data_IF_003504125189
#
_entry.id   IF_003504125189
#
_cell.length_a   1.000
_cell.length_b   1.000
_cell.length_c   1.000
_cell.angle_alpha   90.00
_cell.angle_beta   90.00
_cell.angle_gamma   90.00
#
_symmetry.space_group_name_H-M   'P 1'
#
loop_
_entity.id
_entity.type
_entity.pdbx_description
1 polymer ?
#
# COMPACT_ATOMS: atom_id res chain seq x y z
N UNK A 1 27.93 30.55 -0.52
CA UNK A 1 27.87 29.51 -1.53
C UNK A 1 27.66 29.94 -3.06
N UNK A 2 26.13 29.89 -2.97
CA UNK A 2 25.61 30.26 -4.01
C UNK A 2 25.86 32.05 -4.67
N UNK A 3 26.45 32.78 -3.61
CA UNK A 3 27.08 34.23 -3.66
C UNK A 3 28.38 33.81 -4.41
N UNK A 4 29.43 32.57 -4.85
CA UNK A 4 29.89 32.66 -5.31
C UNK A 4 30.18 32.14 -6.98
N UNK A 5 29.12 31.71 -7.05
CA UNK A 5 28.83 31.17 -8.57
C UNK A 5 27.79 32.22 -8.83
N UNK A 6 27.04 33.15 -8.55
CA UNK A 6 27.02 34.11 -9.03
C UNK A 6 27.25 34.98 -9.87
N UNK A 7 28.40 35.13 -8.88
CA UNK A 7 29.63 36.32 -8.98
C UNK A 7 30.63 35.41 -10.64
N UNK A 8 30.83 34.57 -10.23
CA UNK A 8 31.60 33.63 -11.29
C UNK A 8 30.25 33.93 -12.54
N UNK A 9 29.68 33.32 -12.69
CA UNK A 9 28.86 33.43 -13.73
C UNK A 9 29.17 34.42 -14.57
N UNK A 10 29.07 35.43 -14.23
CA UNK A 10 29.36 36.79 -14.71
C UNK A 10 30.91 36.89 -15.35
N UNK A 11 31.53 36.71 -14.50
CA UNK A 11 33.02 36.68 -14.89
C UNK A 11 33.36 35.44 -15.82
N UNK A 12 32.76 34.56 -16.13
CA UNK A 12 33.35 33.42 -17.19
C UNK A 12 32.26 33.02 -18.42
N UNK A 13 30.75 34.52 -18.19
CA UNK A 13 30.16 34.25 -19.53
C UNK A 13 30.00 33.03 -19.35
N UNK A 14 29.40 32.38 -18.99
CA UNK A 14 28.42 30.70 -18.73
C UNK A 14 26.83 31.24 -18.07
N UNK A 15 25.94 31.35 -19.32
CA UNK A 15 24.98 31.74 -18.46
C UNK A 15 24.28 30.78 -17.70
N UNK A 16 24.50 29.63 -18.16
CA UNK A 16 23.88 28.47 -17.25
C UNK A 16 24.98 27.55 -16.46
N UNK A 17 25.59 28.09 -15.19
CA UNK A 17 26.47 27.51 -14.58
C UNK A 17 25.24 26.87 -13.25
N UNK A 18 24.70 25.85 -13.00
CA UNK A 18 23.88 25.28 -11.73
C UNK A 18 24.50 24.19 -11.23
N UNK A 19 24.57 24.37 -10.05
CA UNK A 19 24.63 23.14 -9.09
C UNK A 19 23.69 22.67 -9.15
N UNK A 20 24.02 21.13 -9.57
CA UNK A 20 22.83 20.00 -9.76
C UNK A 20 23.23 18.72 -8.40
N UNK A 21 22.03 18.16 -8.06
CA UNK A 21 22.12 17.05 -7.69
C UNK A 21 22.81 16.05 -8.00
N UNK A 22 23.74 15.08 -7.46
CA UNK A 22 24.47 13.89 -8.52
C UNK A 22 24.40 12.63 -7.73
N UNK A 23 24.14 11.22 -7.88
CA UNK A 23 23.85 10.41 -7.54
C UNK A 23 25.23 10.11 -6.59
N UNK A 24 26.66 10.00 -7.41
CA UNK A 24 27.71 8.99 -6.86
C UNK A 24 28.63 10.52 -5.58
N UNK A 25 28.26 12.12 -6.32
CA UNK A 25 28.84 13.08 -5.96
C UNK A 25 28.27 14.09 -4.48
N UNK A 26 26.62 13.80 -5.02
CA UNK A 26 25.47 14.96 -3.53
C UNK A 26 25.34 15.75 -4.75
N UNK A 27 26.26 16.58 -4.70
CA UNK A 27 25.95 18.00 -5.59
C UNK A 27 27.65 18.40 -6.34
N UNK A 28 27.18 18.75 -7.55
CA UNK A 28 27.75 19.04 -8.66
C UNK A 28 28.11 20.87 -9.61
N UNK A 29 28.97 20.92 -10.31
CA UNK A 29 28.81 22.27 -11.21
C UNK A 29 28.33 21.64 -12.76
N UNK A 30 27.45 21.77 -13.25
CA UNK A 30 27.04 21.59 -14.40
C UNK A 30 26.62 22.58 -15.56
N UNK A 31 27.54 22.04 -16.48
CA UNK A 31 27.84 23.40 -17.83
C UNK A 31 27.43 21.90 -18.25
N UNK A 32 26.76 22.67 -19.88
CA UNK A 32 26.60 22.13 -21.49
C UNK A 32 27.98 22.05 -22.21
N UNK A 33 28.23 20.69 -22.99
CA UNK A 33 29.26 20.80 -22.98
C UNK A 33 30.07 21.22 -23.96
N UNK A 34 29.03 22.22 -25.10
CA UNK A 34 29.63 23.73 -25.67
C UNK A 34 30.71 24.40 -25.14
N UNK A 35 30.62 24.66 -23.61
CA UNK A 35 30.70 25.79 -22.95
C UNK A 35 32.17 24.87 -21.76
N UNK A 36 32.60 23.56 -21.96
CA UNK A 36 33.84 22.94 -21.56
C UNK A 36 35.22 23.73 -21.90
N UNK A 37 35.08 24.45 -22.32
CA UNK A 37 36.87 25.08 -23.07
C UNK A 37 36.98 26.10 -22.00
N UNK A 38 35.71 26.78 -21.75
CA UNK A 38 36.02 28.34 -20.42
C UNK A 38 35.99 27.41 -19.25
N UNK A 39 36.18 26.42 -18.92
CA UNK A 39 36.44 26.00 -17.73
C UNK A 39 37.96 24.86 -17.64
N UNK A 40 38.20 24.44 -18.86
CA UNK A 40 39.37 23.82 -18.74
C UNK A 40 41.45 24.64 -18.37
N UNK A 41 41.13 25.79 -18.30
CA UNK A 41 42.06 26.01 -17.85
C UNK A 41 41.87 27.09 -16.43
N UNK A 42 40.51 27.12 -15.65
CA UNK A 42 40.78 27.31 -14.62
C UNK A 42 41.12 26.54 -13.04
N UNK A 43 42.08 26.45 -12.17
CA UNK A 43 42.82 25.30 -11.37
C UNK A 43 41.66 24.94 -10.41
N UNK A 44 40.88 25.97 -10.24
CA UNK A 44 39.94 25.96 -9.22
C UNK A 44 38.20 24.56 -9.35
N UNK A 45 38.58 24.14 -11.18
CA UNK A 45 37.67 23.55 -11.37
C UNK A 45 38.09 22.07 -11.99
N UNK A 46 37.72 20.78 -11.16
CA UNK A 46 37.96 19.85 -11.18
C UNK A 46 37.09 18.92 -12.12
N UNK A 47 37.31 18.14 -13.30
CA UNK A 47 36.30 17.75 -14.17
C UNK A 47 36.21 16.32 -13.63
N UNK A 48 34.73 15.91 -12.68
CA UNK A 48 34.60 14.80 -12.51
C UNK A 48 33.97 13.91 -13.59
N UNK A 49 32.91 13.96 -14.86
CA UNK A 49 32.30 13.31 -15.78
C UNK A 49 32.09 14.22 -16.48
N UNK A 50 32.14 13.75 -17.63
CA UNK A 50 31.19 14.04 -19.19
C UNK A 50 30.06 13.02 -19.61
N UNK A 51 29.15 13.68 -20.42
CA UNK A 51 28.08 13.34 -21.09
C UNK A 51 28.41 13.71 -22.74
N UNK A 52 27.77 12.95 -23.53
CA UNK A 52 27.51 13.74 -24.97
C UNK A 52 26.82 14.76 -25.03
N UNK A 53 25.75 15.49 -23.66
CA UNK A 53 25.36 16.79 -23.38
C UNK A 53 25.81 17.84 -22.72
N UNK A 54 26.57 17.65 -21.44
CA UNK A 54 26.93 18.17 -20.17
C UNK A 54 28.37 17.64 -19.94
N UNK A 55 29.12 18.71 -19.11
CA UNK A 55 30.58 18.39 -18.65
C UNK A 55 29.85 18.98 -16.97
N UNK A 56 30.82 17.92 -16.02
CA UNK A 56 30.44 17.95 -14.82
C UNK A 56 31.96 18.40 -13.65
N UNK A 57 31.78 19.38 -12.79
CA UNK A 57 32.57 19.77 -12.33
C UNK A 57 32.52 19.51 -10.98
N UNK A 58 33.54 19.87 -10.24
CA UNK A 58 33.89 20.14 -9.24
C UNK A 58 34.75 21.18 -8.27
N UNK A 59 34.66 21.56 -6.95
CA UNK A 59 35.21 22.90 -6.76
C UNK A 59 35.93 22.25 -5.18
N UNK A 60 37.30 22.43 -4.62
CA UNK A 60 37.46 21.94 -3.25
C UNK A 60 36.68 22.79 -2.00
N UNK A 61 35.79 24.05 -2.55
CA UNK A 61 34.75 24.38 -1.31
C UNK A 61 33.46 23.27 -1.85
N UNK A 62 33.33 22.82 -2.84
CA UNK A 62 32.01 22.15 -2.84
C UNK A 62 32.49 20.46 -2.32
N UNK A 63 34.02 19.97 -2.66
CA UNK A 63 34.36 18.79 -2.50
C UNK A 63 33.83 18.77 -0.51
N UNK A 64 34.60 19.88 0.05
CA UNK A 64 34.30 19.82 1.62
C UNK A 64 32.91 19.48 2.38
N UNK A 65 32.03 20.83 1.28
CA UNK A 65 30.71 20.38 1.55
C UNK A 65 29.75 18.91 1.43
N UNK A 66 30.27 18.43 0.11
CA UNK A 66 29.91 16.84 -0.09
C UNK A 66 30.03 16.09 0.40
N UNK A 67 31.50 16.52 1.59
CA UNK A 67 32.11 15.52 2.92
C UNK A 67 30.94 15.66 3.77
N UNK A 68 30.52 16.84 4.08
CA UNK A 68 30.11 16.69 4.81
C UNK A 68 28.43 16.79 5.26
N UNK A 69 28.16 16.89 3.82
CA UNK A 69 26.61 16.33 3.64
C UNK A 69 26.69 14.71 3.71
N UNK A 70 27.32 14.50 2.67
CA UNK A 70 27.91 12.53 3.09
C UNK A 70 27.21 12.16 4.72
N UNK A 71 28.52 13.03 5.93
CA UNK A 71 28.72 12.41 6.93
C UNK A 71 27.44 12.74 7.53
N UNK A 72 26.76 13.60 7.41
CA UNK A 72 25.18 13.99 7.66
C UNK A 72 23.63 13.31 7.27
N UNK A 73 24.22 12.57 6.21
CA UNK A 73 23.78 11.48 5.69
C UNK A 73 23.79 10.34 6.31
N UNK A 74 24.45 9.76 6.27
CA UNK A 74 25.50 8.59 6.78
C UNK A 74 24.67 8.84 8.40
N UNK A 75 24.75 9.67 9.17
CA UNK A 75 24.43 9.61 10.78
C UNK A 75 22.66 9.72 10.94
N UNK A 76 22.10 10.59 10.04
CA UNK A 76 20.55 10.36 9.66
C UNK A 76 20.07 9.14 9.55
N UNK A 77 20.90 8.28 8.80
CA UNK A 77 20.73 7.32 8.22
C UNK A 77 20.39 6.43 9.51
N UNK A 78 21.60 6.30 10.30
CA UNK A 78 22.07 5.97 11.45
C UNK A 78 20.74 5.70 12.51
N UNK A 79 20.29 6.74 12.26
CA UNK A 79 19.79 7.07 13.81
C UNK A 79 18.21 7.16 12.96
N UNK A 80 17.73 7.05 11.64
CA UNK A 80 16.21 6.82 11.69
C UNK A 80 16.51 4.95 11.45
N UNK A 81 17.16 4.50 11.29
CA UNK A 81 17.52 3.08 11.41
C UNK A 81 17.38 2.56 12.79
N UNK A 82 18.17 3.19 14.10
CA UNK A 82 17.84 2.47 15.27
C UNK A 82 16.53 3.46 15.92
N UNK A 83 15.85 4.26 15.80
CA UNK A 83 14.70 4.54 16.07
C UNK A 83 13.42 3.43 15.13
N UNK A 84 13.52 3.05 13.72
CA UNK A 84 12.63 2.22 13.40
C UNK A 84 12.41 0.90 14.06
N UNK A 85 14.17 0.57 13.95
CA UNK A 85 14.39 -0.93 15.41
C UNK A 85 13.38 -0.67 17.16
N UNK A 86 13.99 0.36 17.16
CA UNK A 86 13.47 0.43 18.94
C UNK A 86 11.64 0.43 18.49
N UNK A 87 11.24 1.14 17.41
CA UNK A 87 9.50 1.31 17.05
C UNK A 87 9.16 -0.19 17.05
N UNK A 88 9.53 -1.11 16.31
CA UNK A 88 9.46 -2.50 15.78
C UNK A 88 9.51 -3.37 16.81
N UNK A 89 10.59 -2.96 18.04
CA UNK A 89 10.58 -3.86 19.33
C UNK A 89 9.71 -3.37 20.19
N UNK A 90 9.21 -2.37 20.29
CA UNK A 90 7.89 -1.62 21.15
C UNK A 90 6.23 -2.47 20.77
N UNK A 91 6.09 -2.08 19.53
CA UNK A 91 5.21 -3.01 18.83
C UNK A 91 5.10 -4.43 18.73
N UNK A 92 6.87 -4.77 18.79
CA UNK A 92 6.51 -6.37 19.03
C UNK A 92 6.63 -7.38 20.08
N UNK A 93 6.64 -6.24 21.21
CA UNK A 93 6.96 -6.56 22.60
C UNK A 93 5.30 -6.62 23.28
N UNK A 94 4.36 -5.90 22.74
CA UNK A 94 2.25 -5.70 22.57
C UNK A 94 2.03 -6.68 21.70
N UNK A 95 2.61 -7.25 21.11
CA UNK A 95 2.31 -8.27 19.45
C UNK A 95 1.12 -9.42 20.45
N UNK A 96 0.97 -10.02 21.09
CA UNK A 96 -0.55 -11.13 21.68
C UNK A 96 -0.92 -10.32 22.15
N UNK A 97 -0.96 -8.91 22.78
CA UNK A 97 -2.25 -8.13 22.72
C UNK A 97 -2.62 -7.99 21.46
N UNK A 98 -1.97 -7.08 20.77
CA UNK A 98 -2.33 -7.13 19.15
C UNK A 98 -3.37 -8.18 18.27
N UNK A 99 -2.85 -9.39 18.47
CA UNK A 99 -3.44 -10.54 17.92
C UNK A 99 -4.97 -11.16 18.54
N UNK A 100 -4.78 -10.96 20.08
CA UNK A 100 -6.08 -10.83 20.87
C UNK A 100 -7.26 -10.26 20.68
N UNK A 101 -6.95 -8.56 20.25
CA UNK A 101 -7.58 -7.75 19.73
C UNK A 101 -8.06 -7.10 18.42
N UNK A 102 -7.20 -8.21 17.11
CA UNK A 102 -7.62 -8.11 15.97
C UNK A 102 -8.50 -9.75 15.87
N UNK A 103 -8.57 -10.64 16.30
CA UNK A 103 -9.42 -11.92 16.93
C UNK A 103 -11.24 -10.83 17.43
N UNK A 104 -10.96 -10.53 18.36
CA UNK A 104 -12.15 -9.82 18.68
C UNK A 104 -12.62 -9.09 17.97
N UNK A 105 -11.90 -8.17 16.86
CA UNK A 105 -12.28 -7.14 16.31
C UNK A 105 -12.77 -8.27 15.21
N UNK A 106 -12.61 -9.39 14.59
CA UNK A 106 -12.51 -9.94 13.39
C UNK A 106 -13.94 -10.29 13.90
N UNK A 107 -14.73 -11.28 15.16
CA UNK A 107 -15.48 -11.69 15.67
C UNK A 107 -16.71 -10.90 15.56
N UNK A 108 -16.14 -9.32 15.73
CA UNK A 108 -17.37 -8.40 15.98
C UNK A 108 -17.54 -8.05 14.37
N UNK A 109 -16.70 -7.81 13.06
CA UNK A 109 -16.74 -7.49 12.16
C UNK A 109 -18.05 -8.74 11.42
N UNK A 110 -17.50 -10.10 11.99
CA UNK A 110 -18.51 -11.11 11.50
C UNK A 110 -20.00 -11.24 11.60
N UNK A 111 -19.94 -10.85 13.31
CA UNK A 111 -21.12 -11.22 13.98
C UNK A 111 -22.37 -9.91 13.54
N UNK A 112 -21.76 -8.60 13.37
CA UNK A 112 -22.35 -7.05 13.18
C UNK A 112 -22.95 -7.67 11.70
N UNK A 113 -22.03 -7.81 10.54
CA UNK A 113 -22.35 -8.26 9.52
C UNK A 113 -23.25 -9.28 9.14
N UNK A 114 -23.13 -10.73 9.77
CA UNK A 114 -24.72 -11.66 9.70
C UNK A 114 -25.94 -10.88 10.48
N UNK A 115 -25.65 -9.77 11.54
CA UNK A 115 -26.74 -9.20 11.87
C UNK A 115 -27.44 -8.50 10.97
N UNK A 116 -26.86 -7.55 10.32
CA UNK A 116 -27.07 -6.52 8.86
C UNK A 116 -28.02 -7.42 7.85
N UNK A 117 -27.20 -8.85 7.15
CA UNK A 117 -27.89 -9.46 6.90
C UNK A 117 -29.04 -9.92 6.88
N UNK A 118 -29.09 -10.42 7.98
CA UNK A 118 -30.74 -10.97 8.84
C UNK A 118 -31.46 -9.90 8.79
N UNK A 119 -31.10 -8.66 9.10
CA UNK A 119 -31.88 -7.75 8.78
C UNK A 119 -32.54 -6.71 7.94
N UNK A 120 -31.61 -6.72 7.01
CA UNK A 120 -31.67 -6.40 5.36
C UNK A 120 -32.42 -7.68 4.61
N UNK A 121 -32.36 -8.74 4.62
CA UNK A 121 -32.83 -10.03 4.25
C UNK A 121 -34.14 -10.91 4.73
N UNK A 122 -34.64 -10.27 5.95
CA UNK A 122 -35.57 -10.81 7.32
C UNK A 122 -35.01 -12.10 7.29
N UNK A 123 -33.87 -13.03 7.88
CA UNK A 123 -33.57 -14.00 8.03
C UNK A 123 -33.76 -14.06 9.70
N UNK A 124 -34.24 -15.22 9.79
CA UNK A 124 -34.84 -15.34 11.69
C UNK A 124 -33.92 -16.08 11.71
N UNK A 125 -32.99 -16.40 12.99
CA UNK A 125 -32.51 -17.31 14.30
C UNK A 125 -33.13 -18.70 14.18
N UNK A 126 -32.06 -19.84 13.77
CA UNK A 126 -32.58 -20.90 13.90
C UNK A 126 -32.81 -21.73 15.32
N UNK A 127 -33.60 -22.00 15.55
CA UNK A 127 -33.95 -23.27 16.69
C UNK A 127 -33.04 -24.28 16.44
N UNK A 128 -31.90 -24.69 17.63
CA UNK A 128 -31.28 -26.34 17.40
C UNK A 128 -31.50 -26.54 18.58
N UNK A 129 -31.78 -27.75 18.07
CA UNK A 129 -32.67 -29.08 18.91
C UNK A 129 -32.10 -30.47 18.81
N UNK A 130 -32.05 -31.63 19.83
CA UNK A 130 -31.44 -32.64 20.16
C UNK A 130 -32.26 -33.86 19.04
N UNK A 131 -33.55 -33.20 18.39
CA UNK A 131 -34.45 -34.84 18.02
C UNK A 131 -33.68 -34.67 16.95
N UNK A 132 -34.44 -35.46 15.86
CA UNK A 132 -34.77 -35.63 14.29
C UNK A 132 -35.15 -34.91 13.77
N UNK A 133 -35.44 -33.62 13.86
CA UNK A 133 -36.56 -32.13 13.58
C UNK A 133 -35.73 -31.64 12.42
N UNK A 134 -36.61 -31.66 11.41
CA UNK A 134 -35.75 -30.58 10.63
C UNK A 134 -36.96 -29.71 10.07
N UNK A 135 -37.60 -28.33 10.02
CA UNK A 135 -38.40 -27.56 9.56
C UNK A 135 -37.88 -26.42 9.47
N UNK A 136 -38.33 -26.21 7.71
CA UNK A 136 -38.43 -24.81 7.53
C UNK A 136 -39.67 -24.41 7.50
N UNK A 137 -39.74 -22.90 7.39
CA UNK A 137 -41.28 -22.34 7.16
C UNK A 137 -40.52 -21.21 5.90
N UNK A 138 -41.15 -21.00 4.98
CA UNK A 138 -41.01 -19.96 4.19
C UNK A 138 -39.65 -19.75 3.75
N UNK A 139 -38.83 -21.12 3.51
CA UNK A 139 -37.68 -21.06 3.32
C UNK A 139 -36.80 -20.48 2.20
N UNK A 140 -35.90 -19.77 1.97
CA UNK A 140 -35.72 -19.43 0.38
C UNK A 140 -33.82 -19.75 0.18
N UNK A 141 -34.21 -19.72 -1.24
CA UNK A 141 -32.33 -20.23 -1.58
C UNK A 141 -31.41 -18.99 -1.25
N UNK A 142 -30.93 -18.75 -0.48
CA UNK A 142 -29.74 -17.46 -0.22
C UNK A 142 -29.52 -17.09 -1.44
N UNK A 143 -28.71 -17.44 -2.44
CA UNK A 143 -28.09 -17.48 -3.38
C UNK A 143 -29.05 -16.63 -4.55
N UNK A 144 -30.08 -17.97 -5.16
CA UNK A 144 -30.61 -17.55 -6.33
C UNK A 144 -31.73 -16.08 -5.79
N UNK A 145 -32.17 -16.20 -4.38
CA UNK A 145 -33.06 -14.79 -4.15
C UNK A 145 -32.56 -13.95 -4.10
N UNK A 146 -31.14 -13.54 -4.11
CA UNK A 146 -29.95 -12.30 -4.10
C UNK A 146 -29.64 -11.90 -5.61
N UNK A 147 -29.59 -12.62 -6.37
CA UNK A 147 -29.70 -12.56 -8.07
C UNK A 147 -30.93 -12.27 -8.82
N UNK A 148 -32.35 -12.66 -8.08
CA UNK A 148 -33.62 -12.40 -8.12
C UNK A 148 -34.62 -11.94 -7.52
N UNK A 149 -34.26 -11.14 -6.58
CA UNK A 149 -35.04 -10.17 -6.21
C UNK A 149 -36.66 -9.96 -6.06
N UNK A 150 -37.95 -10.25 -5.19
CA UNK A 150 -38.80 -10.42 -5.48
C UNK A 150 -39.84 -11.58 -6.41
N UNK A 151 -38.79 -12.29 -6.94
CA UNK A 151 -39.52 -13.40 -8.45
C UNK A 151 -39.21 -14.99 -7.49
N UNK A 152 -38.31 -14.99 -6.26
CA UNK A 152 -37.99 -16.63 -5.57
C UNK A 152 -39.54 -16.51 -4.97
N UNK A 153 -40.10 -17.92 -5.11
CA UNK A 153 -41.21 -18.54 -4.37
C UNK A 153 -40.80 -19.24 -3.26
N UNK A 154 -40.84 -18.91 -1.96
CA UNK A 154 -40.41 -19.09 -0.54
C UNK A 154 -40.87 -21.01 -0.63
N UNK A 155 -40.43 -21.76 -0.21
CA UNK A 155 -41.18 -23.21 0.13
C UNK A 155 -40.97 -23.64 1.85
N UNK A 156 -41.57 -24.25 2.33
CA UNK A 156 -41.72 -25.22 3.39
C UNK A 156 -40.75 -26.35 3.28
N UNK A 157 -40.42 -27.16 4.39
CA UNK A 157 -39.35 -27.71 4.55
C UNK A 157 -39.94 -28.71 5.60
N UNK A 158 -40.29 -30.00 6.05
CA UNK A 158 -40.16 -30.32 6.91
C UNK A 158 -39.41 -32.10 6.51
N UNK A 159 -38.64 -32.41 7.50
CA UNK A 159 -38.13 -33.41 7.36
C UNK A 159 -37.76 -34.00 8.73
N UNK A 160 -37.95 -35.33 9.21
CA UNK A 160 -38.11 -36.05 10.68
C UNK A 160 -37.91 -37.23 10.90
N UNK A 161 -38.82 -38.01 11.17
CA UNK A 161 -39.53 -39.71 11.07
C UNK A 161 -39.16 -39.75 9.80
N UNK A 162 -39.83 -39.16 8.53
CA UNK A 162 -39.53 -39.45 7.55
C UNK A 162 -38.39 -39.29 6.84
N UNK A 163 -37.48 -39.93 6.24
CA UNK A 163 -35.97 -39.32 5.74
C UNK A 163 -35.66 -38.86 4.55
N UNK A 164 -36.70 -39.25 3.67
CA UNK A 164 -37.09 -39.27 2.39
C UNK A 164 -37.86 -38.54 1.59
N UNK A 165 -37.73 -37.66 0.90
CA UNK A 165 -38.89 -37.07 -0.04
C UNK A 165 -38.41 -37.18 -1.75
N UNK A 166 -39.58 -37.97 -1.93
CA UNK A 166 -39.91 -37.90 -3.65
C UNK A 166 -40.41 -36.71 -4.09
N UNK A 167 -39.51 -35.64 -4.74
CA UNK A 167 -40.12 -34.60 -5.91
C UNK A 167 -40.01 -34.92 -7.16
N UNK A 168 -41.04 -34.57 -7.28
CA UNK A 168 -41.05 -34.62 -8.83
C UNK A 168 -41.72 -33.23 -9.95
N UNK A 169 -41.34 -32.76 -10.82
CA UNK A 169 -42.14 -32.09 -11.60
C UNK A 169 -41.75 -31.66 -13.01
N UNK A 170 -41.66 -30.71 -13.84
CA UNK A 170 -41.29 -30.13 -15.21
C UNK A 170 -39.79 -29.74 -15.03
N UNK A 171 -38.78 -29.97 -16.02
CA UNK A 171 -37.30 -29.78 -15.61
C UNK A 171 -37.16 -28.25 -15.57
N UNK A 172 -37.77 -26.94 -15.64
CA UNK A 172 -37.66 -25.93 -15.02
C UNK A 172 -38.76 -25.29 -13.60
N UNK A 173 -39.36 -26.13 -12.97
CA UNK A 173 -40.27 -26.54 -11.90
C UNK A 173 -39.16 -25.95 -10.43
N UNK A 174 -38.02 -25.70 -10.95
CA UNK A 174 -37.23 -25.05 -9.37
C UNK A 174 -36.90 -26.55 -8.68
N UNK A 175 -37.32 -27.50 -8.57
CA UNK A 175 -36.74 -28.94 -7.88
C UNK A 175 -35.36 -28.74 -7.66
N UNK A 176 -34.49 -28.05 -8.15
CA UNK A 176 -32.99 -27.83 -7.94
C UNK A 176 -32.57 -27.23 -6.67
N UNK A 177 -33.81 -25.94 -6.90
CA UNK A 177 -33.37 -24.92 -5.74
C UNK A 177 -34.30 -24.50 -4.48
N UNK A 178 -35.10 -26.07 -4.50
CA UNK A 178 -36.18 -26.21 -3.14
C UNK A 178 -35.33 -26.99 -2.07
#
# INVERSE_FOLDING_TARGET
>A
MLYLLVFRREKLNIPRLVINSHKSFIRVVEIPLTKQAALEGDSDFVLLEATSTKARYSTLKLQELNAKLKSLQEEHEQVQKALSEDLCNQVTSHADNLKELAVSMAELDVATSLALLALQRSYVKPVIGYNKEFSIKGGRHAVVDMLQPNSFVSNDCELGEKTVWIVTGPNMGGEKFN
#
